data_IF_352558464208
#
_entry.id   IF_352558464208
#
_cell.length_a   1.000
_cell.length_b   1.000
_cell.length_c   1.000
_cell.angle_alpha   90.00
_cell.angle_beta   90.00
_cell.angle_gamma   90.00
#
_symmetry.space_group_name_H-M   'P 1'
#
loop_
_entity.id
_entity.type
_entity.pdbx_description
1 polymer ?
#
# COMPACT_ATOMS: atom_id res chain seq x y z
N UNK A 1 6.83 15.66 -7.41
CA UNK A 1 5.66 13.90 -7.44
C UNK A 1 5.32 14.00 -6.07
N UNK A 2 3.99 13.48 -5.78
CA UNK A 2 3.52 14.13 -4.60
C UNK A 2 3.81 12.46 -4.37
N UNK A 3 5.04 12.05 -2.74
CA UNK A 3 4.99 11.22 -1.88
C UNK A 3 3.61 9.88 -1.70
N UNK A 4 2.42 10.82 -1.79
CA UNK A 4 1.29 10.21 -1.45
C UNK A 4 0.17 9.80 -2.61
N UNK A 5 -0.46 8.62 -2.47
CA UNK A 5 -1.06 8.38 -3.54
C UNK A 5 -2.75 9.37 -3.50
N UNK A 6 -3.22 9.96 -3.93
CA UNK A 6 -4.30 11.06 -3.57
C UNK A 6 -5.56 10.09 -2.90
N UNK A 7 -6.53 9.48 -3.78
CA UNK A 7 -7.26 8.77 -3.17
C UNK A 7 -7.12 8.31 -1.90
N UNK A 8 -6.57 7.76 -1.91
CA UNK A 8 -6.16 6.52 -0.41
C UNK A 8 -4.75 7.27 0.56
N UNK A 9 -4.20 8.34 0.23
CA UNK A 9 -3.99 8.88 1.40
C UNK A 9 -2.46 7.96 1.58
N UNK A 10 -2.27 6.97 1.58
CA UNK A 10 -1.17 6.21 1.77
C UNK A 10 0.04 6.63 0.84
N UNK A 11 1.41 5.68 1.05
CA UNK A 11 2.56 5.84 0.41
C UNK A 11 2.50 5.65 -1.24
N UNK A 12 2.66 6.19 -2.67
CA UNK A 12 2.78 5.04 -3.67
C UNK A 12 3.32 4.97 -4.17
N UNK A 13 3.55 3.98 -5.18
CA UNK A 13 4.45 3.12 -5.58
C UNK A 13 6.15 3.92 -5.65
N UNK A 14 6.08 4.96 -6.11
CA UNK A 14 7.42 5.41 -6.29
C UNK A 14 7.97 5.61 -5.17
N UNK A 15 7.53 6.14 -4.38
CA UNK A 15 8.01 5.69 -2.52
C UNK A 15 8.38 5.00 -2.13
N UNK A 16 7.45 3.50 -2.44
CA UNK A 16 7.77 1.98 -1.94
C UNK A 16 8.97 1.79 -2.81
N UNK A 17 9.56 1.55 -4.08
CA UNK A 17 10.45 1.74 -4.73
C UNK A 17 11.67 2.15 -4.26
N UNK A 18 11.90 3.69 -3.39
CA UNK A 18 12.48 4.10 -3.25
C UNK A 18 13.05 3.88 -1.34
N UNK A 19 12.01 2.69 -1.18
CA UNK A 19 12.13 2.99 0.34
C UNK A 19 12.92 1.22 0.60
N UNK A 20 12.33 0.42 -0.83
CA UNK A 20 12.74 -1.09 -0.13
C UNK A 20 14.08 -1.48 -0.23
N UNK A 21 15.17 -1.05 -0.95
CA UNK A 21 16.53 -1.34 -0.94
C UNK A 21 16.61 -0.72 0.81
N UNK A 22 16.49 0.35 0.85
CA UNK A 22 16.49 1.21 2.52
C UNK A 22 16.29 0.17 3.61
N UNK A 23 14.82 -0.48 3.37
CA UNK A 23 14.61 -1.41 4.27
C UNK A 23 15.29 -3.04 4.33
N UNK A 24 16.13 -3.63 3.12
CA UNK A 24 16.53 -4.65 2.41
C UNK A 24 17.95 -4.07 3.86
N UNK A 25 18.40 -3.05 3.10
CA UNK A 25 20.18 -3.09 3.28
C UNK A 25 19.98 -2.62 5.02
N UNK A 26 18.77 -2.23 5.59
CA UNK A 26 18.84 -2.13 6.50
C UNK A 26 18.77 -3.44 7.93
N UNK A 27 17.67 -4.40 7.45
CA UNK A 27 17.95 -5.74 7.49
C UNK A 27 18.78 -6.62 7.57
N UNK A 28 19.62 -6.29 6.31
CA UNK A 28 21.28 -7.06 6.49
C UNK A 28 22.13 -6.29 7.54
N UNK A 29 22.09 -5.23 7.60
CA UNK A 29 23.03 -4.66 8.54
C UNK A 29 22.66 -5.28 10.44
N UNK A 30 21.40 -5.27 10.43
CA UNK A 30 20.86 -5.19 11.57
C UNK A 30 20.64 -6.91 12.09
N UNK A 31 21.02 -7.69 11.37
CA UNK A 31 20.47 -8.83 11.37
C UNK A 31 18.91 -9.00 11.81
N UNK A 32 17.57 -8.52 11.10
CA UNK A 32 16.66 -8.58 11.71
C UNK A 32 15.76 -8.90 10.31
N UNK A 33 14.71 -10.03 10.36
CA UNK A 33 13.95 -10.29 9.33
C UNK A 33 13.25 -8.82 8.69
N UNK A 34 13.11 -8.87 7.10
CA UNK A 34 12.20 -7.88 6.53
C UNK A 34 10.66 -9.05 6.24
N UNK A 35 10.08 -8.38 6.56
CA UNK A 35 8.81 -9.45 5.42
C UNK A 35 7.68 -8.27 4.32
N UNK A 36 7.15 -8.27 3.36
CA UNK A 36 6.83 -7.75 2.38
C UNK A 36 5.39 -8.35 2.23
N UNK A 37 3.73 -7.88 2.28
CA UNK A 37 2.52 -8.53 1.88
C UNK A 37 2.33 -7.60 1.04
N UNK A 38 2.19 -8.41 -0.01
CA UNK A 38 1.22 -7.89 -1.22
C UNK A 38 0.20 -8.46 -1.19
N UNK A 39 -1.27 -7.33 -1.58
CA UNK A 39 -2.57 -7.23 -1.03
C UNK A 39 -3.21 -7.01 -2.20
N UNK A 40 -4.01 -7.65 -2.47
CA UNK A 40 -5.04 -7.40 -3.87
C UNK A 40 -6.77 -7.20 -3.62
N UNK A 41 -7.42 -6.60 -4.27
CA UNK A 41 -8.92 -6.19 -3.85
C UNK A 41 -9.64 -7.02 -4.86
N UNK A 42 -10.20 -8.20 -4.00
CA UNK A 42 -10.57 -9.37 -5.27
C UNK A 42 -12.08 -9.10 -5.18
N UNK A 43 -12.14 -9.41 -7.33
CA UNK A 43 -13.28 -8.83 -7.79
C UNK A 43 -13.36 -7.37 -8.06
N UNK A 44 -12.25 -6.56 -7.56
CA UNK A 44 -12.17 -4.97 -7.90
C UNK A 44 -12.75 -4.37 -9.26
N UNK A 45 -12.59 -4.92 -10.34
CA UNK A 45 -13.18 -4.18 -11.32
C UNK A 45 -14.72 -4.54 -11.42
N UNK A 46 -15.53 -6.01 -11.09
CA UNK A 46 -16.53 -6.04 -11.09
C UNK A 46 -17.51 -5.63 -10.04
N UNK A 47 -17.16 -4.98 -9.14
CA UNK A 47 -17.46 -4.62 -8.08
C UNK A 47 -17.65 -2.78 -8.76
N UNK A 48 -16.36 -2.19 -9.34
CA UNK A 48 -16.69 -0.87 -10.34
C UNK A 48 -17.47 -1.07 -11.45
N UNK A 49 -17.56 -2.14 -12.04
CA UNK A 49 -18.63 -2.43 -13.29
C UNK A 49 -20.04 -2.19 -13.18
N UNK A 50 -20.24 -2.86 -11.61
CA UNK A 50 -21.81 -2.70 -10.78
C UNK A 50 -22.15 -1.32 -10.07
N UNK A 51 -20.95 -0.87 -9.38
CA UNK A 51 -21.56 0.42 -8.78
C UNK A 51 -20.50 1.81 -9.02
N UNK A 52 -19.82 1.49 -9.98
CA UNK A 52 -19.22 2.49 -10.77
C UNK A 52 -17.79 3.46 -10.09
N UNK A 53 -17.04 3.88 -10.71
CA UNK A 53 -15.74 4.14 -10.31
C UNK A 53 -15.67 5.32 -8.76
N UNK A 54 -16.54 5.81 -8.64
CA UNK A 54 -16.49 6.78 -7.21
C UNK A 54 -17.04 5.89 -6.11
N UNK A 55 -17.80 4.80 -6.41
CA UNK A 55 -17.84 3.54 -5.43
C UNK A 55 -16.34 2.91 -5.17
N UNK A 56 -15.87 2.61 -6.19
CA UNK A 56 -14.63 2.43 -6.11
C UNK A 56 -13.21 2.94 -5.65
N UNK A 57 -13.67 4.07 -5.70
CA UNK A 57 -12.78 4.99 -5.26
C UNK A 57 -12.99 5.38 -3.64
N UNK A 58 -13.77 4.57 -2.97
CA UNK A 58 -14.66 4.56 -1.79
C UNK A 58 -14.49 3.64 -1.59
N UNK A 59 -14.05 2.38 -1.75
CA UNK A 59 -13.63 1.25 -1.53
C UNK A 59 -12.04 1.07 -1.09
N UNK A 60 -11.36 1.97 -2.05
CA UNK A 60 -9.92 1.64 -2.15
C UNK A 60 -9.54 2.31 -0.73
N UNK A 61 -10.11 3.71 -0.67
CA UNK A 61 -9.85 4.49 0.63
C UNK A 61 -9.93 4.12 1.83
N UNK A 62 -11.45 2.96 1.87
CA UNK A 62 -11.29 2.12 2.84
C UNK A 62 -10.82 1.03 3.40
N UNK A 63 -10.74 0.42 2.45
CA UNK A 63 -9.18 -0.32 2.97
C UNK A 63 -8.13 -0.03 2.91
N UNK A 64 -7.77 1.11 2.22
CA UNK A 64 -6.41 1.95 2.82
C UNK A 64 -6.18 2.20 4.21
N UNK A 65 -7.72 2.83 4.43
CA UNK A 65 -7.66 3.50 6.05
C UNK A 65 -7.48 1.97 7.18
N UNK A 66 -8.22 0.84 6.52
CA UNK A 66 -7.80 -0.50 7.24
C UNK A 66 -6.46 -0.96 7.56
N UNK A 67 -6.00 -0.45 6.24
CA UNK A 67 -4.18 -0.92 6.06
C UNK A 67 -3.39 0.42 6.97
N UNK A 68 -3.81 1.15 6.88
CA UNK A 68 -3.17 2.29 7.79
C UNK A 68 -2.87 1.90 9.62
N UNK A 69 -3.96 1.11 10.11
CA UNK A 69 -3.56 0.54 11.44
C UNK A 69 -2.63 -0.41 11.44
N UNK A 70 -2.07 -1.24 10.45
CA UNK A 70 -0.94 -2.41 10.29
C UNK A 70 0.25 -1.88 10.79
N UNK A 71 0.79 -1.04 10.08
CA UNK A 71 1.64 -0.38 10.41
C UNK A 71 2.04 0.24 11.62
N UNK A 72 2.88 -0.09 12.08
CA UNK A 72 2.89 -0.43 14.05
C UNK A 72 4.55 0.12 14.47
N UNK A 73 5.59 0.40 13.39
CA UNK A 73 6.96 0.56 13.86
C UNK A 73 7.09 1.76 12.91
N UNK A 74 8.30 2.50 13.26
CA UNK A 74 8.31 3.82 12.33
C UNK A 74 8.98 3.55 10.94
N UNK A 75 9.35 2.48 10.77
CA UNK A 75 9.80 1.89 9.58
C UNK A 75 8.88 1.20 8.87
N UNK A 76 7.64 0.92 9.34
CA UNK A 76 6.42 0.37 8.74
C UNK A 76 6.12 1.16 7.71
N UNK A 77 5.86 0.37 6.44
CA UNK A 77 4.65 1.28 5.61
C UNK A 77 3.83 1.06 4.71
N UNK A 78 2.30 1.18 4.45
CA UNK A 78 1.34 0.97 3.56
C UNK A 78 1.95 1.67 2.27
N UNK A 79 1.34 1.16 1.26
CA UNK A 79 2.06 2.05 -0.13
C UNK A 79 0.46 1.39 -1.50
N UNK A 80 0.17 2.12 -1.91
CA UNK A 80 -0.74 1.34 -3.19
C UNK A 80 0.12 1.32 -3.98
N UNK A 81 0.48 0.08 -4.37
CA UNK A 81 1.19 -0.52 -5.38
C UNK A 81 0.56 -0.55 -7.00
N UNK A 82 -0.34 -0.98 -7.29
CA UNK A 82 -1.24 -0.47 -8.56
C UNK A 82 -2.54 0.45 -8.08
N UNK A 83 -3.58 -0.65 -9.42
CA UNK A 83 -4.82 0.09 -9.42
C UNK A 83 -5.49 -0.21 -8.00
N UNK A 84 -5.47 -2.06 -7.63
CA UNK A 84 -6.28 -2.44 -6.87
C UNK A 84 -5.29 -3.44 -5.54
N UNK A 85 -4.03 -3.09 -5.63
CA UNK A 85 -2.88 -3.89 -4.99
C UNK A 85 -2.39 -2.56 -3.89
N UNK A 86 -2.18 -3.41 -2.73
CA UNK A 86 -1.11 -2.43 -1.93
C UNK A 86 -0.29 -3.61 -1.17
N UNK A 87 0.69 -2.83 -0.94
CA UNK A 87 2.12 -3.49 0.15
C UNK A 87 2.21 -3.15 1.06
N UNK A 88 2.50 -3.96 1.70
CA UNK A 88 2.84 -3.72 3.56
C UNK A 88 4.30 -4.20 3.44
N UNK A 89 5.30 -3.32 4.07
CA UNK A 89 6.51 -3.37 4.58
C UNK A 89 6.67 -3.43 6.26
#
# INVERSE_FOLDING_TARGET
>A
MSVRDGPTGVYNRAYSNEQYPKAIDHAKHTHTPLSLIVIDIDHFKQYNDVFGHLQGDACLTAVASALGGVARRPADFVARYGGEEFAVV
#
